data_IF_988732664164
#
_entry.id   IF_988732664164
#
_cell.length_a   1.000
_cell.length_b   1.000
_cell.length_c   1.000
_cell.angle_alpha   90.00
_cell.angle_beta   90.00
_cell.angle_gamma   90.00
#
_symmetry.space_group_name_H-M   'P 1'
#
loop_
_entity.id
_entity.type
_entity.pdbx_description
1 polymer ?
#
# COMPACT_ATOMS: atom_id res chain seq x y z
N UNK A 1 7.71 -5.44 5.09
CA UNK A 1 8.09 -5.93 4.02
C UNK A 1 8.35 -4.34 3.26
N UNK A 2 7.74 -3.38 2.91
CA UNK A 2 7.90 -2.07 2.32
C UNK A 2 9.74 -2.08 2.45
N UNK A 3 10.06 -1.47 3.21
CA UNK A 3 11.68 -1.37 3.50
C UNK A 3 12.87 -2.08 2.92
N UNK A 4 12.33 -3.04 2.50
CA UNK A 4 12.79 -4.38 1.93
C UNK A 4 12.37 -4.62 0.31
N UNK A 5 11.21 -4.06 -0.14
CA UNK A 5 10.99 -3.58 -1.00
C UNK A 5 11.34 -2.44 -1.82
N UNK A 6 11.24 -1.28 -1.39
CA UNK A 6 11.74 -0.18 -2.04
C UNK A 6 13.06 0.94 -1.43
N UNK A 7 13.99 -0.46 -0.55
CA UNK A 7 14.87 0.37 0.11
C UNK A 7 14.53 1.19 1.06
N UNK A 8 13.82 1.38 1.64
CA UNK A 8 12.99 3.07 2.46
C UNK A 8 11.77 2.69 2.60
N UNK A 9 11.01 4.07 2.94
CA UNK A 9 10.09 4.00 2.92
C UNK A 9 9.16 4.01 1.66
N UNK A 10 8.11 3.71 1.72
CA UNK A 10 7.24 3.11 0.54
C UNK A 10 6.27 4.91 0.12
N UNK A 11 6.85 5.50 -0.93
CA UNK A 11 6.09 7.27 -0.79
C UNK A 11 4.43 6.35 -2.04
N UNK A 12 3.33 6.32 -1.28
CA UNK A 12 2.17 6.13 -2.40
C UNK A 12 1.34 7.34 -1.93
N UNK A 13 0.76 7.53 -3.42
CA UNK A 13 -0.68 7.63 -3.65
C UNK A 13 -1.92 6.76 -3.30
N UNK A 14 -3.22 7.38 -2.58
CA UNK A 14 -4.27 6.64 -2.52
C UNK A 14 -5.04 7.07 -3.66
N UNK A 15 -5.12 5.56 -4.29
CA UNK A 15 -5.96 6.02 -5.83
C UNK A 15 -7.24 4.46 -5.58
N UNK A 16 -8.17 4.76 -4.44
CA UNK A 16 -9.19 3.42 -4.24
C UNK A 16 -10.12 3.72 -5.68
N UNK A 17 -10.27 2.28 -5.83
CA UNK A 17 -11.62 1.79 -7.11
C UNK A 17 -11.06 2.41 -8.16
N UNK A 18 -10.07 2.92 -8.59
CA UNK A 18 -9.01 2.97 -9.69
C UNK A 18 -8.63 1.29 -10.49
N UNK A 19 -8.61 1.35 -11.59
CA UNK A 19 -7.98 -0.09 -11.97
C UNK A 19 -6.37 0.39 -12.85
N UNK A 20 -5.56 -0.59 -12.75
CA UNK A 20 -3.96 -0.63 -13.07
C UNK A 20 -4.02 -1.46 -14.43
N UNK A 21 -3.78 -1.37 -15.31
CA UNK A 21 -3.14 -2.39 -16.52
C UNK A 21 -1.78 -2.08 -17.23
N UNK A 22 -1.30 -2.75 -17.64
CA UNK A 22 -0.16 -2.88 -18.50
C UNK A 22 0.38 -3.93 -19.11
N UNK A 23 1.03 -3.74 -20.20
CA UNK A 23 1.43 -5.22 -20.90
C UNK A 23 2.52 -5.87 -20.15
N UNK A 24 3.49 -4.85 -19.04
CA UNK A 24 4.54 -5.52 -18.85
C UNK A 24 4.12 -5.48 -16.94
N UNK A 25 2.92 -5.66 -16.75
CA UNK A 25 2.39 -5.88 -14.87
C UNK A 25 2.40 -6.87 -14.71
N UNK A 26 3.08 -7.29 -13.83
CA UNK A 26 2.86 -8.40 -12.80
C UNK A 26 2.49 -8.31 -11.42
N UNK A 27 1.60 -9.37 -11.14
CA UNK A 27 0.95 -8.96 -9.87
C UNK A 27 1.68 -10.46 -9.01
N UNK A 28 2.10 -9.65 -7.47
CA UNK A 28 2.47 -10.72 -6.63
C UNK A 28 1.63 -10.50 -5.28
N UNK A 29 1.18 -11.80 -5.11
CA UNK A 29 0.91 -12.21 -3.84
C UNK A 29 1.69 -12.23 -2.50
N UNK A 30 1.19 -10.72 -2.11
CA UNK A 30 2.84 -10.55 -1.07
C UNK A 30 2.15 -10.37 0.20
N UNK A 31 0.75 -11.36 0.40
CA UNK A 31 0.41 -11.91 1.86
C UNK A 31 -0.86 -12.36 1.66
N UNK A 32 -1.70 -13.14 2.45
CA UNK A 32 -2.75 -13.64 2.29
C UNK A 32 -3.91 -12.93 2.31
N UNK A 33 -4.07 -11.47 2.11
CA UNK A 33 -5.02 -10.52 2.13
C UNK A 33 -4.07 -8.85 1.25
N UNK A 34 -3.09 -9.58 0.93
CA UNK A 34 -2.88 -8.52 0.02
C UNK A 34 -1.96 -8.82 -1.11
N UNK A 35 -1.31 -8.28 -2.23
CA UNK A 35 -0.88 -8.04 -3.54
C UNK A 35 -0.07 -6.75 -3.72
N UNK A 36 0.92 -6.41 -4.25
CA UNK A 36 1.70 -5.96 -5.26
C UNK A 36 1.76 -5.84 -6.67
N UNK A 37 1.62 -5.06 -7.30
CA UNK A 37 1.83 -4.96 -8.81
C UNK A 37 3.33 -4.29 -8.95
N UNK A 38 4.28 -5.00 -10.45
CA UNK A 38 5.70 -4.37 -10.49
C UNK A 38 5.65 -4.71 -12.02
N UNK A 39 6.39 -4.01 -12.73
CA UNK A 39 7.04 -4.29 -13.73
C UNK A 39 7.77 -5.38 -13.77
N UNK A 40 8.07 -6.35 -14.86
CA UNK A 40 8.18 -7.41 -15.07
C UNK A 40 9.68 -7.30 -15.76
N UNK A 41 9.94 -5.98 -16.22
CA UNK A 41 11.07 -5.25 -17.51
C UNK A 41 11.88 -5.45 -16.30
N UNK A 42 11.65 -3.87 -16.15
CA UNK A 42 12.23 -3.19 -15.15
C UNK A 42 12.54 -3.74 -13.57
N UNK A 43 11.32 -4.10 -13.10
CA UNK A 43 10.96 -4.41 -11.35
C UNK A 43 11.18 -3.25 -10.85
N UNK A 44 10.20 -2.31 -11.08
CA UNK A 44 9.71 -1.03 -10.67
C UNK A 44 7.82 -1.14 -10.12
N UNK A 45 8.30 -0.73 -8.53
CA UNK A 45 7.15 -1.09 -8.52
C UNK A 45 5.77 0.01 -8.51
N UNK A 46 4.97 -0.94 -8.77
CA UNK A 46 3.74 -0.02 -9.16
C UNK A 46 2.64 0.29 -7.85
N UNK A 47 2.33 -0.15 -7.29
CA UNK A 47 0.93 -0.24 -6.65
C UNK A 47 1.29 -1.45 -5.21
N UNK A 48 0.50 -1.30 -4.30
CA UNK A 48 -0.19 -1.86 -3.08
C UNK A 48 -1.45 -2.40 -2.95
N UNK A 49 -2.26 -3.15 -2.94
CA UNK A 49 -3.48 -3.33 -2.74
C UNK A 49 -4.01 -4.71 -1.85
N UNK A 50 -4.77 -4.68 -0.85
CA UNK A 50 -5.58 -5.94 -0.90
C UNK A 50 -6.21 -6.50 -1.81
N UNK A 51 -6.29 -7.53 -1.67
CA UNK A 51 -6.59 -8.15 -2.52
C UNK A 51 -8.08 -8.75 -2.87
N UNK A 52 -9.08 -8.08 -1.83
CA UNK A 52 -10.13 -7.66 -1.99
C UNK A 52 -10.33 -6.34 -1.46
N UNK A 53 -11.64 -5.44 -2.03
CA UNK A 53 -11.95 -4.34 -1.45
C UNK A 53 -11.22 -2.96 -3.01
N UNK A 54 -11.62 -1.74 -2.43
CA UNK A 54 -11.06 -0.54 -3.80
C UNK A 54 -9.62 -0.17 -2.81
N UNK A 55 -9.18 -0.32 -1.95
CA UNK A 55 -8.03 0.16 -1.78
C UNK A 55 -7.13 -0.02 -2.63
N UNK A 56 -6.09 1.26 -2.95
CA UNK A 56 -5.16 0.90 -3.78
C UNK A 56 -4.50 2.05 -3.89
N UNK A 57 -2.83 1.66 -3.24
CA UNK A 57 -1.91 2.59 -3.11
C UNK A 57 -1.14 2.65 -4.33
N UNK A 58 -0.01 3.48 -5.17
CA UNK A 58 0.37 3.80 -6.22
C UNK A 58 1.62 4.05 -5.90
N UNK A 59 2.65 3.76 -6.36
CA UNK A 59 4.23 4.20 -5.94
C UNK A 59 3.69 6.07 -6.56
N UNK A 60 4.32 6.28 -5.74
CA UNK A 60 3.99 8.02 -5.97
C UNK A 60 5.14 8.99 -7.17
N UNK A 61 6.43 8.38 -6.91
CA UNK A 61 7.28 8.83 -8.22
C UNK A 61 6.85 8.30 -9.81
N UNK A 62 5.43 7.38 -9.69
CA UNK A 62 5.26 7.05 -11.04
C UNK A 62 4.58 7.83 -11.86
N UNK A 63 3.87 9.33 -11.09
CA UNK A 63 2.79 10.18 -11.19
C UNK A 63 3.52 11.28 -11.95
N UNK A 64 3.51 11.92 -12.57
CA UNK A 64 4.04 13.26 -12.46
C UNK A 64 4.36 14.04 -11.42
N UNK A 65 5.06 14.98 -11.36
CA UNK A 65 5.35 16.31 -10.21
C UNK A 65 4.41 16.56 -10.06
N UNK A 66 4.14 17.52 -8.27
CA UNK A 66 3.00 18.34 -8.32
C UNK A 66 3.03 18.72 -6.69
N UNK A 67 1.53 19.47 -6.74
CA UNK A 67 1.21 19.68 -4.55
C UNK A 67 0.82 18.38 -4.41
N UNK A 68 2.27 17.48 -4.11
CA UNK A 68 1.93 16.36 -2.74
C UNK A 68 2.20 17.04 -1.97
N UNK A 69 1.07 16.14 -0.47
CA UNK A 69 2.26 16.52 0.78
C UNK A 69 2.17 14.85 1.46
N UNK A 70 2.77 14.90 2.53
CA UNK A 70 2.28 13.75 3.03
C UNK A 70 1.39 14.18 3.67
N UNK A 71 0.27 13.47 3.92
CA UNK A 71 -0.27 13.63 4.87
C UNK A 71 -1.23 12.15 6.51
N UNK A 72 -0.09 11.15 5.65
CA UNK A 72 0.02 9.66 6.52
C UNK A 72 1.39 9.28 6.89
N UNK A 73 0.97 8.85 7.77
CA UNK A 73 2.62 7.94 8.01
C UNK A 73 1.83 6.37 8.69
N UNK A 74 2.58 5.52 7.85
CA UNK A 74 1.46 4.22 8.24
C UNK A 74 2.88 3.53 8.80
N UNK A 75 3.04 2.33 9.72
CA UNK A 75 3.92 1.86 10.57
C UNK A 75 4.96 2.77 11.19
N UNK A 76 4.73 4.09 11.48
CA UNK A 76 5.49 5.01 12.01
C UNK A 76 6.27 4.59 13.33
N UNK A 77 5.85 3.62 14.10
CA UNK A 77 6.47 3.02 15.31
C UNK A 77 7.44 2.18 14.97
N UNK A 78 7.61 1.18 13.83
CA UNK A 78 8.16 0.67 13.09
C UNK A 78 9.51 1.03 12.17
N UNK A 79 9.19 2.29 12.31
CA UNK A 79 10.11 3.12 10.98
C UNK A 79 12.02 3.08 11.26
N UNK A 80 12.91 2.77 10.87
CA UNK A 80 14.23 2.32 11.85
C UNK A 80 14.70 4.00 12.33
N UNK A 81 15.66 4.40 13.08
CA UNK A 81 15.90 5.63 13.31
C UNK A 81 16.41 6.11 12.37
N UNK A 82 17.48 5.76 11.31
CA UNK A 82 18.27 6.17 9.92
C UNK A 82 17.06 7.30 9.74
N UNK A 83 16.00 7.16 9.47
CA UNK A 83 15.27 8.50 8.28
C UNK A 83 13.96 8.76 9.53
N UNK A 84 13.60 10.38 9.32
CA UNK A 84 11.96 11.04 10.29
C UNK A 84 12.14 11.89 8.86
N UNK A 85 10.25 12.04 8.83
CA UNK A 85 9.23 12.83 7.76
C UNK A 85 9.33 13.99 8.92
N UNK A 86 9.63 15.50 7.68
CA UNK A 86 9.24 16.41 8.43
C UNK A 86 8.06 16.88 8.15
N UNK A 87 7.15 16.38 8.05
CA UNK A 87 5.78 16.52 7.66
C UNK A 87 5.02 16.64 8.59
N UNK A 88 4.05 17.54 8.67
CA UNK A 88 2.54 17.25 9.83
C UNK A 88 1.30 16.19 9.08
N UNK A 89 1.98 14.89 9.46
CA UNK A 89 1.21 14.38 9.28
C UNK A 89 0.55 13.47 10.36
N UNK A 90 -0.63 12.49 10.08
CA UNK A 90 -1.11 11.71 10.96
C UNK A 90 -0.28 10.28 10.93
N UNK A 91 0.36 10.46 11.72
CA UNK A 91 1.13 9.13 12.58
C UNK A 91 0.02 7.69 12.76
N UNK A 92 0.63 6.41 12.31
CA UNK A 92 -0.04 5.66 12.52
C UNK A 92 0.63 4.30 12.64
N UNK A 93 0.51 3.51 14.01
CA UNK A 93 1.20 2.55 14.79
C UNK A 93 0.57 1.19 13.82
N UNK A 94 1.43 0.06 14.45
CA UNK A 94 0.65 -1.19 14.39
C UNK A 94 -0.39 -1.19 14.89
N UNK A 95 -0.80 -1.18 15.86
CA UNK A 95 -1.90 -1.34 16.37
C UNK A 95 -3.45 -0.73 16.22
N UNK A 96 -3.08 0.74 16.09
CA UNK A 96 -4.15 1.41 15.27
C UNK A 96 -4.57 1.33 13.97
N UNK A 97 -3.49 0.77 13.03
CA UNK A 97 -3.73 -0.31 11.84
C UNK A 97 -4.39 -1.91 11.74
N UNK A 98 -4.31 -2.28 12.99
CA UNK A 98 -5.03 -3.23 13.44
C UNK A 98 -6.48 -3.71 13.65
N UNK A 99 -6.74 -2.38 14.64
CA UNK A 99 -7.72 -1.86 14.86
C UNK A 99 -8.96 -1.43 13.26
N UNK A 100 -8.27 -0.43 12.83
CA UNK A 100 -8.88 -0.10 11.31
C UNK A 100 -9.31 -1.66 10.63
N UNK A 101 -8.08 -2.07 10.45
CA UNK A 101 -8.00 -3.33 8.71
C UNK A 101 -8.77 -4.09 9.63
N UNK A 102 -8.95 -4.79 10.40
CA UNK A 102 -8.84 -6.18 11.54
C UNK A 102 -10.72 -6.32 11.32
N UNK A 103 -11.32 -5.51 11.36
CA UNK A 103 -12.48 -5.99 11.31
C UNK A 103 -13.05 -5.53 9.52
N UNK A 104 -12.68 -4.83 8.88
CA UNK A 104 -12.69 -4.91 7.60
C UNK A 104 -12.16 -6.34 6.89
N UNK A 105 -10.83 -6.89 7.40
CA UNK A 105 -10.94 -8.05 6.55
C UNK A 105 -11.90 -9.32 7.35
N UNK A 106 -11.91 -9.50 8.44
CA UNK A 106 -12.56 -10.53 9.06
C UNK A 106 -14.19 -10.27 8.31
N UNK A 107 -14.38 -9.66 7.79
CA UNK A 107 -16.35 -9.15 7.05
C UNK A 107 -15.42 -9.30 5.44
N UNK A 108 -14.49 -9.23 5.01
CA UNK A 108 -14.29 -9.14 3.31
C UNK A 108 -14.04 -11.01 3.39
N UNK A 109 -13.24 -11.57 4.68
CA UNK A 109 -13.44 -13.50 4.33
C UNK A 109 -14.78 -13.58 4.66
N UNK A 110 -15.68 -13.28 5.51
CA UNK A 110 -16.97 -13.87 5.67
C UNK A 110 -17.58 -13.59 4.34
N UNK A 111 -17.85 -12.31 4.09
CA UNK A 111 -18.55 -12.64 2.43
C UNK A 111 -17.98 -13.70 1.46
N UNK A 112 -16.81 -13.60 1.40
CA UNK A 112 -16.44 -14.58 0.63
C UNK A 112 -16.45 -15.80 0.69
N UNK A 113 -17.14 -16.40 2.00
CA UNK A 113 -17.42 -17.66 1.99
C UNK A 113 -18.74 -18.26 1.78
N UNK A 114 -19.89 -16.43 1.39
CA UNK A 114 -20.89 -16.73 1.36
C UNK A 114 -21.65 -16.32 -0.26
N UNK A 115 -20.25 -15.92 -1.19
CA UNK A 115 -20.33 -14.99 -2.28
C UNK A 115 -19.34 -15.83 -3.74
N UNK A 116 -20.17 -17.00 -4.18
CA UNK A 116 -19.99 -17.20 -5.53
C UNK A 116 -21.24 -16.64 -6.11
#
# INVERSE_FOLDING_TARGET
MCRRWTSGPWMAVQAPGSDIRGDTLEVFSSSDFAERGFCNRCGTHIFHRPKQGPELAISAGLLPEGDYSITREIFHGDKPPWYRFDASSRKRGALSMALEWGPKLAWRRFKGLFGS
#
